data_IF_834042909752
#
_entry.id   IF_834042909752
#
_cell.length_a   1.000
_cell.length_b   1.000
_cell.length_c   1.000
_cell.angle_alpha   90.00
_cell.angle_beta   90.00
_cell.angle_gamma   90.00
#
_symmetry.space_group_name_H-M   'P 1'
#
loop_
_entity.id
_entity.type
_entity.pdbx_description
1 polymer ?
#
# COMPACT_ATOMS: atom_id res chain seq x y z
N UNK A 1 12.29 -20.65 23.35
CA UNK A 1 12.32 -19.34 23.92
C UNK A 1 11.56 -18.47 24.73
N UNK A 2 11.75 -17.09 25.70
CA UNK A 2 10.36 -16.37 26.03
C UNK A 2 10.24 -15.50 25.22
N UNK A 3 9.47 -14.97 25.00
CA UNK A 3 8.94 -13.42 24.45
C UNK A 3 8.90 -12.66 25.48
N UNK A 4 8.58 -11.27 25.14
CA UNK A 4 8.18 -10.38 26.32
C UNK A 4 7.48 -10.35 27.30
N UNK A 5 6.54 -10.95 27.26
CA UNK A 5 5.03 -11.28 28.17
C UNK A 5 5.73 -12.77 28.93
N UNK A 6 6.95 -13.02 28.88
CA UNK A 6 7.18 -14.78 29.56
C UNK A 6 6.72 -16.15 28.51
N UNK A 7 5.93 -15.71 27.80
CA UNK A 7 5.15 -17.24 27.25
C UNK A 7 6.32 -17.66 26.49
N UNK A 8 6.40 -19.04 26.83
CA UNK A 8 6.99 -19.88 25.56
C UNK A 8 7.27 -19.91 24.23
N UNK A 9 7.97 -19.61 22.94
CA UNK A 9 7.49 -19.77 21.93
C UNK A 9 8.79 -20.33 21.16
N UNK A 10 8.83 -21.65 20.48
CA UNK A 10 9.85 -21.60 19.42
C UNK A 10 10.76 -20.97 18.95
N UNK A 11 12.07 -21.33 19.09
CA UNK A 11 13.09 -20.52 18.72
C UNK A 11 13.50 -20.55 17.05
N UNK A 12 12.44 -21.57 16.31
CA UNK A 12 12.55 -21.92 15.34
C UNK A 12 11.15 -22.49 14.40
N UNK A 13 10.71 -21.91 13.36
CA UNK A 13 9.98 -22.70 12.83
C UNK A 13 9.74 -23.04 11.15
N UNK A 14 9.54 -24.44 10.99
CA UNK A 14 9.79 -24.89 9.95
C UNK A 14 9.06 -23.84 8.67
N UNK A 15 10.44 -23.98 7.73
CA UNK A 15 10.09 -22.73 6.65
C UNK A 15 10.23 -21.39 6.42
N UNK A 16 9.94 -20.97 8.11
CA UNK A 16 10.22 -19.70 8.61
C UNK A 16 11.71 -19.34 9.01
N UNK A 17 12.26 -20.47 9.65
CA UNK A 17 13.72 -20.05 10.15
C UNK A 17 13.54 -19.97 11.39
N UNK A 18 14.61 -19.01 12.29
CA UNK A 18 14.94 -18.82 13.43
C UNK A 18 13.92 -17.34 13.88
N UNK A 19 13.43 -17.41 14.58
CA UNK A 19 12.36 -16.35 15.35
C UNK A 19 13.25 -15.47 16.02
N UNK A 20 12.95 -14.47 15.90
CA UNK A 20 13.19 -13.13 17.18
C UNK A 20 12.01 -12.64 17.63
N UNK A 21 12.20 -13.05 19.24
CA UNK A 21 11.05 -12.38 20.14
C UNK A 21 11.01 -10.80 19.66
N UNK A 22 10.08 -10.81 19.96
CA UNK A 22 9.27 -8.97 19.46
C UNK A 22 9.53 -8.47 21.18
N UNK A 23 10.18 -7.53 21.14
CA UNK A 23 11.24 -7.01 22.47
C UNK A 23 10.75 -5.75 22.94
N UNK A 24 9.68 -5.64 22.54
CA UNK A 24 8.51 -4.16 22.24
C UNK A 24 9.05 -3.06 21.11
N UNK A 25 8.09 -2.36 21.00
CA UNK A 25 8.09 -0.64 20.07
C UNK A 25 9.11 0.01 20.45
N UNK A 26 9.41 -0.08 21.45
CA UNK A 26 10.59 1.07 22.35
C UNK A 26 11.97 0.16 22.19
N UNK A 27 12.18 -0.46 21.77
CA UNK A 27 13.93 -1.09 22.26
C UNK A 27 14.17 -0.92 20.69
N UNK A 28 13.65 -1.02 19.33
CA UNK A 28 14.03 -0.51 18.20
C UNK A 28 14.51 0.71 18.10
N UNK A 29 13.29 1.69 18.88
CA UNK A 29 13.93 3.46 18.79
C UNK A 29 14.91 3.91 18.90
N UNK A 30 15.52 3.51 20.68
CA UNK A 30 16.45 3.51 21.25
C UNK A 30 17.50 2.71 20.30
N UNK A 31 17.56 2.29 19.40
CA UNK A 31 18.86 1.32 18.57
C UNK A 31 19.03 2.48 17.27
N UNK A 32 18.44 3.23 17.13
CA UNK A 32 19.14 4.16 15.54
C UNK A 32 18.36 3.70 14.36
N UNK A 33 16.90 2.97 14.85
CA UNK A 33 16.06 2.70 13.75
C UNK A 33 15.99 4.09 12.97
N UNK A 34 16.23 5.12 13.73
CA UNK A 34 16.12 6.79 12.43
C UNK A 34 17.57 6.11 11.42
N UNK A 35 18.24 5.90 11.74
CA UNK A 35 19.49 5.66 10.94
C UNK A 35 18.80 4.77 9.18
N UNK A 36 18.08 4.21 9.53
CA UNK A 36 17.43 2.85 8.63
C UNK A 36 16.68 4.36 7.60
N UNK A 37 16.14 5.44 8.19
CA UNK A 37 14.64 5.87 7.54
C UNK A 37 15.74 6.50 6.27
N UNK A 38 15.09 6.61 5.33
CA UNK A 38 15.51 6.98 3.95
C UNK A 38 14.79 8.23 3.98
N UNK A 39 15.03 9.48 4.52
CA UNK A 39 14.17 10.33 4.38
C UNK A 39 14.18 10.73 3.30
N UNK A 40 12.36 11.18 3.46
CA UNK A 40 11.82 11.67 1.44
C UNK A 40 12.69 12.62 1.52
N UNK A 41 13.02 12.88 -0.14
CA UNK A 41 13.78 13.74 -0.54
C UNK A 41 13.21 15.44 -0.32
N UNK A 42 13.78 16.11 0.17
CA UNK A 42 13.34 17.58 0.45
C UNK A 42 11.96 17.82 -0.87
N UNK A 43 10.88 17.88 -0.33
CA UNK A 43 9.55 18.71 -1.42
C UNK A 43 10.62 19.51 -2.07
N UNK A 44 10.96 19.47 -3.04
CA UNK A 44 11.30 20.63 -3.97
C UNK A 44 10.18 21.65 -4.37
N UNK A 45 9.57 22.57 -3.44
CA UNK A 45 8.64 23.72 -3.77
C UNK A 45 9.08 24.18 -4.62
N UNK A 46 9.26 23.24 -6.14
CA UNK A 46 9.97 24.31 -6.75
C UNK A 46 8.96 25.54 -8.01
N UNK A 47 7.47 25.51 -7.42
CA UNK A 47 6.15 25.36 -8.25
C UNK A 47 4.94 25.88 -7.53
N UNK A 48 5.06 26.54 -6.37
CA UNK A 48 3.99 27.50 -6.20
C UNK A 48 3.32 27.92 -7.28
N UNK A 49 3.53 28.46 -8.46
CA UNK A 49 2.29 29.12 -9.24
C UNK A 49 2.15 28.20 -10.48
N UNK A 50 2.54 26.64 -10.27
CA UNK A 50 1.87 25.73 -11.09
C UNK A 50 0.42 25.45 -10.79
N UNK A 51 -0.77 25.73 -11.83
CA UNK A 51 -2.09 25.27 -11.80
C UNK A 51 -1.97 23.41 -11.35
N UNK A 52 -2.49 23.23 -10.71
CA UNK A 52 -2.35 21.57 -10.24
C UNK A 52 -3.89 21.19 -10.31
N UNK A 53 -4.82 22.18 -10.86
CA UNK A 53 -6.11 21.75 -11.01
C UNK A 53 -6.04 20.81 -12.01
N UNK A 54 -7.35 20.09 -12.61
CA UNK A 54 -7.49 18.94 -13.58
C UNK A 54 -9.05 18.56 -14.16
N UNK A 55 -9.31 19.03 -15.12
CA UNK A 55 -10.48 18.71 -15.20
C UNK A 55 -11.19 17.17 -15.25
N UNK A 56 -9.88 16.34 -14.90
CA UNK A 56 -10.38 14.77 -14.49
C UNK A 56 -9.13 14.21 -13.66
N UNK A 57 -9.84 13.23 -13.22
CA UNK A 57 -8.44 11.92 -12.75
C UNK A 57 -8.27 11.62 -13.83
N UNK A 58 -8.51 11.44 -15.00
CA UNK A 58 -7.63 10.61 -16.41
C UNK A 58 -6.38 11.51 -16.41
N UNK A 59 -7.05 12.87 -16.75
CA UNK A 59 -5.70 13.78 -16.82
C UNK A 59 -4.90 14.01 -15.87
N UNK A 60 -4.96 14.32 -14.65
CA UNK A 60 -4.38 13.56 -13.33
C UNK A 60 -3.34 12.61 -13.45
N UNK A 61 -3.64 11.59 -13.84
CA UNK A 61 -3.13 9.83 -13.92
C UNK A 61 -2.05 10.36 -14.98
N UNK A 62 -2.63 10.63 -16.02
CA UNK A 62 -1.85 10.34 -17.55
C UNK A 62 -0.27 11.68 -16.94
N UNK A 63 -0.36 13.04 -16.22
CA UNK A 63 0.62 13.61 -15.58
C UNK A 63 1.39 13.25 -15.22
N UNK A 64 1.42 11.74 -14.23
CA UNK A 64 1.85 11.18 -13.92
C UNK A 64 2.90 10.18 -14.02
N UNK A 65 2.67 10.38 -15.10
CA UNK A 65 3.23 9.06 -16.38
C UNK A 65 2.98 7.81 -15.89
N UNK A 66 2.51 6.88 -16.01
CA UNK A 66 1.66 5.63 -15.12
C UNK A 66 2.64 4.62 -16.24
N UNK A 67 3.35 3.74 -15.69
CA UNK A 67 4.12 2.82 -16.42
C UNK A 67 3.48 1.48 -15.56
N UNK A 68 3.88 0.48 -16.42
CA UNK A 68 3.31 -0.90 -15.84
C UNK A 68 4.53 -1.12 -14.78
N UNK A 69 3.58 -2.42 -13.42
CA UNK A 69 4.64 -2.75 -12.34
C UNK A 69 5.01 -1.61 -11.26
N UNK A 70 4.30 -0.66 -11.56
CA UNK A 70 4.10 1.01 -10.72
C UNK A 70 3.27 0.66 -9.30
N UNK A 71 3.66 1.26 -8.35
CA UNK A 71 2.79 0.89 -6.81
C UNK A 71 1.77 2.63 -6.54
N UNK A 72 0.84 2.10 -6.71
CA UNK A 72 -0.14 2.87 -6.45
C UNK A 72 -0.76 2.42 -5.03
N UNK A 73 -0.64 3.88 -4.39
CA UNK A 73 -1.30 4.36 -3.00
C UNK A 73 -2.35 4.73 -2.45
N UNK A 74 -3.04 3.96 -1.79
CA UNK A 74 -4.28 4.82 -1.82
C UNK A 74 -4.32 4.84 0.29
N UNK A 75 -5.22 5.25 0.38
CA UNK A 75 -5.33 5.93 1.80
C UNK A 75 -6.67 6.42 2.09
N UNK A 76 -7.57 5.14 2.68
CA UNK A 76 -9.57 5.49 2.58
C UNK A 76 -9.51 6.12 4.18
N UNK A 77 -9.95 7.06 4.12
CA UNK A 77 -10.61 7.84 5.14
C UNK A 77 -12.36 7.96 5.69
N UNK A 78 -12.87 7.99 4.64
CA UNK A 78 -14.13 7.24 4.56
C UNK A 78 -14.71 6.35 4.75
N UNK A 79 -15.54 5.79 5.62
CA UNK A 79 -15.64 4.61 6.66
C UNK A 79 -16.14 3.16 5.17
N UNK A 80 -17.29 3.56 4.27
CA UNK A 80 -17.85 3.26 3.49
C UNK A 80 -17.14 3.09 2.27
N UNK A 81 -15.58 3.21 2.13
CA UNK A 81 -15.19 3.79 0.81
C UNK A 81 -15.73 4.65 0.34
N UNK A 82 -14.03 5.49 -0.63
CA UNK A 82 -14.60 6.58 -1.62
C UNK A 82 -14.62 6.50 -3.34
N UNK A 83 -14.50 5.26 -3.79
CA UNK A 83 -14.59 4.87 -5.07
C UNK A 83 -13.62 5.19 -5.83
N UNK A 84 -12.16 5.91 -5.23
CA UNK A 84 -11.35 6.83 -6.14
C UNK A 84 -10.27 5.51 -6.25
N UNK A 85 -10.05 4.58 -5.33
CA UNK A 85 -9.18 3.20 -5.48
C UNK A 85 -9.91 2.59 -6.63
N UNK A 86 -10.97 1.85 -6.81
CA UNK A 86 -11.44 1.34 -8.12
C UNK A 86 -11.35 2.34 -9.13
N UNK A 87 -11.71 3.39 -8.78
CA UNK A 87 -11.80 4.18 -10.46
C UNK A 87 -10.52 4.51 -10.99
N UNK A 88 -9.61 4.46 -10.25
CA UNK A 88 -7.93 4.82 -10.69
C UNK A 88 -7.59 3.32 -11.20
N UNK A 89 -7.94 2.39 -10.71
CA UNK A 89 -7.19 1.29 -11.57
C UNK A 89 -8.07 1.02 -12.56
N UNK A 90 -9.43 1.55 -13.00
CA UNK A 90 -10.01 1.40 -13.96
C UNK A 90 -9.35 1.80 -14.77
N UNK A 91 -8.75 3.46 -14.71
CA UNK A 91 -8.10 4.21 -15.63
C UNK A 91 -6.95 3.65 -16.07
N UNK A 92 -6.12 3.35 -14.99
CA UNK A 92 -4.77 2.40 -15.33
C UNK A 92 -4.80 1.59 -16.30
N UNK A 93 -5.80 0.56 -16.09
CA UNK A 93 -6.29 -0.61 -16.81
C UNK A 93 -6.65 -0.31 -18.06
N UNK A 94 -7.57 1.02 -18.99
CA UNK A 94 -7.78 1.44 -19.60
C UNK A 94 -6.34 1.69 -20.88
N UNK A 95 -5.67 2.47 -19.89
CA UNK A 95 -4.36 3.07 -20.24
C UNK A 95 -3.00 1.74 -21.12
N UNK A 96 -3.93 0.35 -20.67
CA UNK A 96 -3.12 -0.86 -20.97
C UNK A 96 -1.89 -1.02 -19.91
N UNK A 97 -1.78 -0.40 -18.70
CA UNK A 97 -1.12 -0.22 -17.75
C UNK A 97 -1.33 -2.00 -16.62
N UNK A 98 -0.11 -2.66 -16.66
CA UNK A 98 0.00 -3.89 -15.89
C UNK A 98 1.05 -4.28 -14.88
N UNK A 99 0.69 -5.22 -14.23
CA UNK A 99 1.65 -5.52 -13.23
C UNK A 99 1.64 -4.48 -11.84
N UNK A 100 0.79 -3.85 -11.44
CA UNK A 100 0.20 -3.10 -10.14
C UNK A 100 0.52 -3.34 -9.11
N UNK A 101 1.44 -2.95 -8.35
CA UNK A 101 1.25 -3.39 -6.63
C UNK A 101 0.53 -2.03 -5.78
N UNK A 102 -0.51 -2.46 -5.69
CA UNK A 102 -1.68 -2.21 -4.96
C UNK A 102 -1.53 -1.76 -3.41
N UNK A 103 -1.11 -0.73 -2.71
CA UNK A 103 -0.31 -0.51 -1.75
C UNK A 103 -1.71 0.42 -0.74
N UNK A 104 -2.88 -0.18 -0.25
CA UNK A 104 -4.16 0.16 0.63
C UNK A 104 -3.62 0.28 1.71
N UNK A 105 -4.74 1.60 2.81
CA UNK A 105 -3.99 0.97 4.01
C UNK A 105 -5.28 -0.18 4.12
N UNK A 106 -6.16 -0.43 3.42
CA UNK A 106 -7.16 -1.51 4.17
C UNK A 106 -8.04 -1.25 2.72
N UNK A 107 -8.44 -3.06 2.74
CA UNK A 107 -9.33 -3.39 1.38
C UNK A 107 -10.49 -3.57 1.92
N UNK A 108 -12.00 -3.67 1.77
CA UNK A 108 -13.21 -3.44 1.91
C UNK A 108 -13.99 -3.70 1.06
N UNK A 109 -15.51 -3.84 1.22
CA UNK A 109 -16.33 -4.47 -0.01
C UNK A 109 -16.67 -3.31 -0.74
N UNK A 110 -16.49 -2.32 -0.66
CA UNK A 110 -16.00 -1.49 -1.56
C UNK A 110 -14.93 -1.65 -2.52
N UNK A 111 -14.20 -2.41 -2.69
CA UNK A 111 -12.76 -2.61 -3.38
C UNK A 111 -13.09 -4.15 -4.13
N UNK A 112 -14.41 -4.68 -3.77
CA UNK A 112 -14.59 -6.02 -4.30
C UNK A 112 -14.86 -6.15 -6.20
N UNK A 113 -14.97 -4.83 -6.56
CA UNK A 113 -14.86 -4.52 -8.10
C UNK A 113 -13.46 -4.86 -8.27
N UNK A 114 -11.97 -4.77 -7.81
CA UNK A 114 -11.11 -4.76 -7.82
C UNK A 114 -10.43 -6.45 -8.73
N UNK A 115 -11.83 -7.65 -8.32
CA UNK A 115 -11.65 -9.06 -8.52
C UNK A 115 -11.32 -8.92 -9.77
N UNK A 116 -11.80 -8.87 -10.91
CA UNK A 116 -11.24 -9.10 -12.47
C UNK A 116 -9.81 -7.92 -12.55
N UNK A 117 -9.42 -7.16 -12.05
CA UNK A 117 -7.97 -6.82 -12.04
C UNK A 117 -7.14 -7.57 -11.37
N UNK A 118 -7.42 -8.42 -10.26
CA UNK A 118 -6.20 -9.30 -10.36
C UNK A 118 -5.95 -10.85 -11.38
N UNK A 119 -7.02 -11.04 -11.76
CA UNK A 119 -7.39 -12.31 -12.44
C UNK A 119 -6.54 -11.79 -14.06
N UNK A 120 -6.81 -10.50 -14.44
CA UNK A 120 -6.17 -10.36 -16.36
C UNK A 120 -5.15 -10.02 -15.97
N UNK A 121 -4.37 -9.54 -14.49
CA UNK A 121 -2.79 -9.25 -14.08
C UNK A 121 -2.32 -7.71 -14.27
N UNK A 122 -3.86 -6.98 -14.10
CA UNK A 122 -3.63 -5.46 -13.35
C UNK A 122 -2.92 -5.39 -12.45
N UNK A 123 -3.44 -6.41 -11.49
CA UNK A 123 -2.93 -6.15 -9.88
C UNK A 123 -2.21 -7.29 -10.14
N UNK A 124 -1.17 -7.16 -9.82
CA UNK A 124 -0.56 -8.30 -9.20
C UNK A 124 0.06 -8.76 -8.02
N UNK A 125 0.24 -8.02 -7.42
CA UNK A 125 0.77 -7.56 -6.20
C UNK A 125 0.21 -6.47 -4.56
N UNK A 126 -0.35 -7.00 -3.41
CA UNK A 126 -1.20 -6.53 -3.02
C UNK A 126 -0.08 -5.96 -1.29
N UNK A 127 -0.18 -5.06 -1.22
CA UNK A 127 0.34 -4.44 0.33
C UNK A 127 -0.78 -3.70 1.14
N UNK A 128 -1.27 -4.14 2.34
CA UNK A 128 -2.47 -3.97 2.88
C UNK A 128 -2.57 -3.73 4.46
N UNK A 129 -2.94 -3.29 5.12
CA UNK A 129 -3.44 -3.75 6.50
C UNK A 129 -4.81 -4.74 7.00
N UNK A 130 -5.22 -5.19 6.18
CA UNK A 130 -6.38 -6.26 5.90
C UNK A 130 -7.18 -5.67 4.50
N UNK A 131 -7.74 -7.45 4.06
CA UNK A 131 -8.07 -7.28 2.95
C UNK A 131 -9.37 -8.29 3.45
N UNK A 132 -10.75 -7.74 2.85
CA UNK A 132 -11.74 -8.20 3.04
C UNK A 132 -12.39 -8.47 1.61
N UNK A 133 -14.05 -9.18 2.37
CA UNK A 133 -14.89 -9.47 1.53
C UNK A 133 -14.49 -10.46 0.46
N UNK A 134 -15.36 -10.22 -0.76
CA UNK A 134 -15.30 -10.90 -1.86
C UNK A 134 -13.37 -10.97 -2.41
N UNK A 135 -13.22 -9.98 -2.66
CA UNK A 135 -12.02 -9.78 -2.78
C UNK A 135 -10.53 -10.15 -1.96
N UNK A 136 -11.12 -10.02 -0.53
CA UNK A 136 -10.26 -10.80 0.52
C UNK A 136 -10.32 -12.68 -0.32
N UNK A 137 -11.77 -13.25 -0.39
CA UNK A 137 -11.76 -14.35 -0.46
C UNK A 137 -11.26 -14.60 -1.99
N UNK A 138 -11.46 -13.67 -3.04
CA UNK A 138 -10.44 -14.15 -4.15
C UNK A 138 -8.97 -14.22 -4.28
N UNK A 139 -8.14 -13.35 -3.05
CA UNK A 139 -6.70 -13.74 -3.40
C UNK A 139 -6.59 -14.71 -2.10
N UNK A 140 -7.82 -15.60 -0.93
CA UNK A 140 -7.34 -16.82 -0.31
C UNK A 140 -7.35 -17.46 -1.35
N UNK A 141 -8.07 -17.66 -2.75
CA UNK A 141 -8.41 -18.62 -3.46
C UNK A 141 -7.17 -18.80 -4.60
N UNK A 142 -6.03 -17.41 -3.81
CA UNK A 142 -4.78 -17.76 -5.19
C UNK A 142 -5.23 -16.98 -6.22
N UNK A 143 -5.91 -16.01 -6.29
CA UNK A 143 -5.86 -15.13 -7.51
C UNK A 143 -4.47 -14.05 -7.92
N UNK A 144 -3.74 -14.36 -6.59
CA UNK A 144 -2.13 -13.76 -6.75
C UNK A 144 -1.10 -14.70 -7.06
N UNK A 145 -0.19 -14.50 -7.65
CA UNK A 145 1.08 -15.68 -7.81
C UNK A 145 2.09 -15.25 -6.74
N UNK A 146 1.65 -14.65 -6.37
CA UNK A 146 2.52 -14.30 -4.85
C UNK A 146 2.07 -13.35 -3.53
N UNK A 147 2.65 -13.84 -2.30
CA UNK A 147 1.99 -13.75 -0.78
C UNK A 147 1.86 -12.28 -1.16
N UNK A 148 0.26 -11.82 -0.78
CA UNK A 148 -0.15 -10.35 0.01
C UNK A 148 1.37 -9.80 1.26
N UNK A 149 1.70 -8.86 1.76
CA UNK A 149 2.15 -8.04 2.23
C UNK A 149 0.92 -7.23 3.38
N UNK A 150 0.77 -7.96 4.57
CA UNK A 150 -0.09 -7.69 5.74
C UNK A 150 0.74 -7.14 7.08
N UNK A 151 -0.02 -5.61 7.06
CA UNK A 151 1.52 -4.96 8.10
C UNK A 151 0.11 -4.34 8.60
N UNK A 152 0.49 -3.87 9.91
CA UNK A 152 -0.26 -2.53 10.91
C UNK A 152 -0.47 -1.27 10.20
N UNK A 153 -0.63 -0.43 10.48
CA UNK A 153 -0.65 1.06 9.48
C UNK A 153 0.41 1.84 10.11
N UNK A 154 1.04 1.30 11.82
CA UNK A 154 2.36 2.21 12.14
C UNK A 154 3.66 1.52 10.91
N UNK A 155 3.45 -0.07 10.56
CA UNK A 155 4.14 -1.09 9.93
C UNK A 155 3.80 -0.49 8.62
N UNK A 156 3.31 -0.15 8.04
CA UNK A 156 3.00 0.62 6.35
C UNK A 156 3.72 1.86 6.53
N UNK A 157 3.59 3.12 7.20
CA UNK A 157 4.60 4.13 7.22
C UNK A 157 6.09 3.99 7.49
N UNK A 158 6.52 2.96 8.65
CA UNK A 158 7.68 2.40 8.53
C UNK A 158 7.94 1.70 6.68
N UNK A 159 7.27 1.10 6.29
CA UNK A 159 7.85 0.38 5.09
C UNK A 159 7.96 0.99 4.01
N UNK A 160 7.18 2.26 4.20
CA UNK A 160 7.61 3.64 3.40
C UNK A 160 8.81 4.41 3.58
N UNK A 161 8.64 4.72 4.61
CA UNK A 161 10.16 5.40 5.19
C UNK A 161 11.37 5.09 4.97
N UNK A 162 11.48 3.69 5.24
CA UNK A 162 12.84 2.81 4.77
C UNK A 162 13.18 2.68 3.21
N UNK A 163 11.63 2.88 2.52
CA UNK A 163 11.96 2.34 1.31
C UNK A 163 11.52 1.16 0.86
N UNK A 164 10.66 0.03 1.89
CA UNK A 164 10.93 -1.53 2.10
C UNK A 164 9.59 -1.05 0.80
N UNK A 165 8.51 -0.08 0.58
CA UNK A 165 7.85 0.10 -0.37
C UNK A 165 8.45 1.18 -1.14
N UNK A 166 8.49 1.42 -2.56
CA UNK A 166 8.28 2.89 -3.44
C UNK A 166 6.77 3.10 -3.75
N UNK A 167 6.50 4.21 -3.23
CA UNK A 167 5.39 4.71 -3.90
C UNK A 167 5.39 5.24 -5.21
N UNK A 168 4.97 4.96 -6.41
CA UNK A 168 5.17 6.01 -7.50
C UNK A 168 4.06 6.88 -7.76
N UNK A 169 2.66 6.72 -7.84
CA UNK A 169 1.49 7.30 -7.43
C UNK A 169 0.57 6.94 -6.34
N UNK A 170 0.58 8.32 -5.00
CA UNK A 170 -0.24 8.43 -4.46
C UNK A 170 -1.58 8.99 -4.20
N UNK A 171 -2.83 8.32 -4.54
CA UNK A 171 -3.69 8.73 -4.82
C UNK A 171 -4.94 8.91 -3.05
N UNK A 172 -4.90 9.94 -2.91
CA UNK A 172 -5.81 10.61 -1.54
C UNK A 172 -7.42 10.95 -1.56
N UNK A 173 -8.31 10.40 -1.24
CA UNK A 173 -9.48 11.39 -1.15
C UNK A 173 -9.52 12.68 -0.23
N UNK A 174 -10.60 13.38 -0.44
CA UNK A 174 -10.83 14.85 0.57
C UNK A 174 -12.04 14.80 0.35
N UNK A 175 -12.93 14.88 1.02
CA UNK A 175 -14.35 15.72 1.60
C UNK A 175 -14.49 17.24 0.87
N UNK A 176 -13.38 18.06 1.23
CA UNK A 176 -13.32 19.31 0.28
C UNK A 176 -11.64 19.49 0.13
N UNK A 177 -11.48 20.57 -0.96
CA UNK A 177 -10.53 21.30 -1.18
C UNK A 177 -11.14 22.79 -1.52
N UNK A 178 -9.82 23.48 -1.56
CA UNK A 178 -9.73 24.54 -1.73
C UNK A 178 -8.60 25.27 -2.97
N UNK A 179 -8.80 26.21 -3.78
CA UNK A 179 -8.03 26.41 -5.09
C UNK A 179 -7.33 27.70 -4.35
#
# INVERSE_FOLDING_TARGET
MKNAIGVEIPAEIPGLGKLEPFQGAWTKLAKGWMDEAVSAPPLKAKRAHLDKLRNSLEEAIERCEPHDGMTVSFHHHLRGGDGVCVRTIEILHKMGIKGITLASSSLTSAHDALVPYLQDGTITRIWSSGIRDRLGEAVTRGALDVPVMIHSHGGRVRAVVTGKIKIDLAVIAASAADC
#
